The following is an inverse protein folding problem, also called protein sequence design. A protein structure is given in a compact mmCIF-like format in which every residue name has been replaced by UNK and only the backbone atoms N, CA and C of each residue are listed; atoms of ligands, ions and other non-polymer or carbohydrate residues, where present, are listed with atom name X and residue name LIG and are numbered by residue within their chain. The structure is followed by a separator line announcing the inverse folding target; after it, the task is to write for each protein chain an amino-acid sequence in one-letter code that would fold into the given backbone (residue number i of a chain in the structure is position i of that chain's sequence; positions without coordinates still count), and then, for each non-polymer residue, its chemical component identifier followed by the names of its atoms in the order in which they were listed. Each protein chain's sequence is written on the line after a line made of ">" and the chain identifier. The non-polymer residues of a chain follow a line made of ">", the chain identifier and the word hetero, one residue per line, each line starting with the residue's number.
data_IF_062874602850
#
_entry.id   IF_062874602850
#
_cell.length_a   1.000
_cell.length_b   1.000
_cell.length_c   1.000
_cell.angle_alpha   90.00
_cell.angle_beta   90.00
_cell.angle_gamma   90.00
#
_symmetry.space_group_name_H-M   'P 1'
#
loop_
_entity.id
_entity.type
_entity.pdbx_description
1 polymer ?
#
# COMPACT_ATOMS: atom_id res chain seq x y z
N UNK A 1 41.23 -41.36 9.84
CA UNK A 1 39.80 -40.13 10.93
C UNK A 1 39.91 -38.96 10.65
N UNK A 2 40.11 -38.32 8.93
CA UNK A 2 40.29 -37.14 8.30
C UNK A 2 38.63 -36.71 7.31
N UNK A 3 37.97 -37.94 7.26
CA UNK A 3 37.06 -38.09 5.81
C UNK A 3 35.72 -37.30 6.91
N UNK A 4 35.45 -38.06 8.19
CA UNK A 4 34.04 -37.54 9.09
C UNK A 4 34.03 -36.02 9.02
N UNK A 5 34.76 -34.90 9.27
CA UNK A 5 35.32 -33.73 9.66
C UNK A 5 34.14 -32.85 8.45
N UNK A 6 34.54 -33.12 7.08
CA UNK A 6 34.40 -32.49 6.15
C UNK A 6 32.72 -32.36 5.65
N UNK A 7 32.27 -33.54 5.82
CA UNK A 7 30.47 -34.17 5.61
C UNK A 7 30.16 -33.03 6.56
N UNK A 8 30.35 -33.37 8.10
CA UNK A 8 30.17 -32.54 8.99
C UNK A 8 29.27 -31.14 8.67
N UNK A 9 30.95 -30.50 8.03
CA UNK A 9 30.54 -28.76 7.85
C UNK A 9 29.88 -28.73 6.50
N UNK A 10 29.54 -29.70 5.62
CA UNK A 10 28.82 -29.21 4.17
C UNK A 10 27.55 -29.26 5.02
N UNK A 11 26.98 -30.30 5.67
CA UNK A 11 25.51 -30.22 6.33
C UNK A 11 25.23 -28.94 7.24
N UNK A 12 26.33 -28.46 7.80
CA UNK A 12 25.42 -27.19 8.60
C UNK A 12 25.88 -26.12 7.50
N UNK A 13 26.73 -26.21 6.35
CA UNK A 13 26.42 -24.85 5.48
C UNK A 13 25.18 -24.77 4.66
N UNK A 14 24.21 -26.19 4.54
CA UNK A 14 23.38 -26.37 3.85
C UNK A 14 21.78 -26.09 4.68
N UNK A 15 22.18 -26.24 5.90
CA UNK A 15 21.52 -25.95 6.93
C UNK A 15 21.07 -24.29 7.44
N UNK A 16 21.96 -23.50 7.42
CA UNK A 16 21.89 -22.27 7.13
C UNK A 16 21.54 -21.59 5.55
N UNK A 17 21.05 -21.92 4.94
CA UNK A 17 20.44 -21.51 3.62
C UNK A 17 18.77 -21.61 3.65
N UNK A 18 18.59 -22.85 4.53
CA UNK A 18 16.98 -22.65 4.94
C UNK A 18 16.17 -21.61 5.95
N UNK A 19 16.82 -20.56 5.92
CA UNK A 19 16.12 -19.05 6.86
C UNK A 19 15.25 -19.30 5.86
N UNK A 20 14.07 -19.71 5.93
CA UNK A 20 12.53 -19.24 4.98
C UNK A 20 12.42 -17.86 5.55
N UNK A 21 12.97 -16.55 4.50
CA UNK A 21 11.90 -15.34 4.88
C UNK A 21 10.40 -15.04 5.28
N UNK A 22 10.58 -15.02 6.67
CA UNK A 22 9.26 -15.17 6.94
C UNK A 22 8.42 -14.04 6.05
N UNK A 23 8.10 -13.80 4.97
CA UNK A 23 7.15 -12.95 4.63
C UNK A 23 5.99 -12.73 5.77
N UNK A 24 6.61 -11.13 6.03
CA UNK A 24 5.76 -10.50 6.75
C UNK A 24 4.74 -9.66 6.32
N UNK A 25 3.43 -10.23 5.97
CA UNK A 25 2.23 -9.13 5.02
C UNK A 25 1.53 -8.52 6.54
N UNK A 26 1.22 -7.16 5.84
CA UNK A 26 0.77 -6.05 6.22
C UNK A 26 -0.45 -5.82 5.61
N UNK A 27 -0.76 -4.80 6.16
CA UNK A 27 -2.48 -3.95 5.56
C UNK A 27 -1.43 -2.56 5.44
N UNK A 28 -1.87 -2.79 3.63
CA UNK A 28 -1.16 -1.02 3.29
C UNK A 28 -2.68 -0.27 2.59
N UNK A 29 -2.52 0.71 2.48
CA UNK A 29 -3.12 1.66 1.27
C UNK A 29 -2.74 2.18 0.41
N UNK A 30 -2.74 1.96 -0.97
CA UNK A 30 -2.78 2.32 -1.58
C UNK A 30 -3.55 3.45 -2.15
N UNK A 31 -3.34 5.12 -2.44
CA UNK A 31 -4.00 6.02 -2.89
C UNK A 31 -3.84 6.16 -4.61
N UNK A 32 -4.62 6.08 -5.65
CA UNK A 32 -4.00 5.66 -7.10
C UNK A 32 -5.50 6.20 -7.90
N UNK A 33 -5.08 6.40 -9.35
CA UNK A 33 -5.92 6.71 -10.16
C UNK A 33 -6.00 8.40 -10.57
N UNK A 34 -6.67 8.27 -11.78
CA UNK A 34 -6.70 9.80 -12.25
C UNK A 34 -7.64 10.73 -11.27
N UNK A 35 -7.68 12.05 -11.42
CA UNK A 35 -8.48 12.58 -10.56
C UNK A 35 -9.78 13.46 -11.50
N UNK A 36 -9.98 12.71 -12.53
CA UNK A 36 -10.92 13.29 -13.60
C UNK A 36 -11.72 11.44 -13.23
N UNK A 37 -11.06 10.63 -13.55
CA UNK A 37 -11.97 8.84 -13.18
C UNK A 37 -12.23 9.09 -12.25
N UNK A 38 -12.04 9.62 -10.87
CA UNK A 38 -12.08 9.60 -9.75
C UNK A 38 -10.41 8.66 -9.19
N UNK A 39 -10.28 9.56 -8.15
CA UNK A 39 -9.39 8.56 -7.16
C UNK A 39 -9.81 7.38 -6.55
N UNK A 40 -8.76 6.17 -6.63
CA UNK A 40 -9.18 4.47 -5.52
C UNK A 40 -8.56 4.68 -4.67
N UNK A 41 -8.97 4.41 -3.60
CA UNK A 41 -8.26 3.68 -2.84
C UNK A 41 -8.28 2.24 -2.62
N UNK A 42 -7.14 1.26 -2.78
CA UNK A 42 -6.88 0.25 -2.58
C UNK A 42 -6.12 -0.29 -1.29
N UNK A 43 -6.87 -1.33 -0.94
CA UNK A 43 -6.68 -1.63 0.43
C UNK A 43 -5.57 -3.41 0.09
N UNK A 44 -4.48 -3.46 0.03
CA UNK A 44 -3.50 -4.82 -0.03
C UNK A 44 -3.41 -5.42 1.55
N UNK A 45 -3.34 -6.48 1.37
CA UNK A 45 -2.77 -7.67 2.43
C UNK A 45 -1.77 -8.38 1.66
N UNK A 46 -0.41 -7.66 1.99
CA UNK A 46 0.61 -8.02 0.94
C UNK A 46 2.27 -7.47 2.11
N UNK A 47 3.61 -7.54 1.22
CA UNK A 47 4.67 -7.04 2.12
C UNK A 47 4.78 -5.52 1.32
N UNK A 48 4.34 -4.82 0.71
CA UNK A 48 4.12 -3.54 0.18
C UNK A 48 2.16 -3.24 -0.34
N UNK A 49 2.19 -2.13 -0.92
CA UNK A 49 1.04 -1.59 -1.37
C UNK A 49 0.65 -2.16 -2.48
N UNK A 50 0.57 -3.38 -2.95
CA UNK A 50 0.21 -4.17 -4.35
C UNK A 50 -0.56 -5.15 -3.85
N UNK A 51 -1.48 -6.02 -5.18
CA UNK A 51 -1.75 -7.13 -4.67
C UNK A 51 -0.82 -8.22 -4.04
N UNK A 52 -1.50 -9.46 -3.07
CA UNK A 52 -0.60 -10.43 -2.44
C UNK A 52 -1.74 -11.19 -2.65
N UNK A 53 -1.36 -12.45 -2.02
CA UNK A 53 -2.17 -13.25 -1.87
C UNK A 53 -3.62 -12.92 -2.26
N UNK A 54 -4.53 -13.49 -2.96
CA UNK A 54 -5.84 -13.47 -2.98
C UNK A 54 -6.53 -14.31 -1.71
N UNK A 55 -5.98 -15.19 -1.15
CA UNK A 55 -6.59 -16.24 0.06
C UNK A 55 -6.96 -15.12 0.90
N UNK A 56 -6.17 -13.93 1.39
CA UNK A 56 -6.27 -12.98 2.45
C UNK A 56 -7.23 -12.40 2.28
N UNK A 57 -8.06 -12.08 0.90
CA UNK A 57 -8.87 -10.57 1.28
C UNK A 57 -10.15 -10.72 1.55
N UNK A 58 -10.66 -12.18 1.66
CA UNK A 58 -12.11 -12.31 3.06
C UNK A 58 -11.31 -12.17 4.50
N UNK A 59 -9.98 -12.73 4.86
CA UNK A 59 -10.08 -11.77 6.34
C UNK A 59 -9.84 -10.73 6.75
N UNK A 60 -9.70 -9.69 6.13
CA UNK A 60 -9.48 -8.16 5.81
C UNK A 60 -10.67 -7.10 5.31
N UNK A 61 -11.83 -8.11 4.89
CA UNK A 61 -12.76 -7.58 4.19
C UNK A 61 -13.74 -6.88 4.93
N UNK A 62 -13.62 -6.73 6.49
CA UNK A 62 -14.30 -6.10 7.30
C UNK A 62 -13.49 -4.88 7.40
N UNK A 63 -12.32 -4.49 6.95
CA UNK A 63 -11.85 -3.32 7.18
C UNK A 63 -12.40 -2.00 6.82
N UNK A 64 -12.29 -1.35 7.92
CA UNK A 64 -13.18 0.18 7.94
C UNK A 64 -12.55 1.20 7.59
N UNK A 65 -12.43 2.05 6.69
CA UNK A 65 -11.99 3.16 6.15
C UNK A 65 -12.33 4.87 6.65
N UNK A 66 -11.75 5.57 6.18
CA UNK A 66 -12.08 7.10 6.91
C UNK A 66 -10.95 7.85 6.47
N UNK A 67 -11.30 9.02 5.05
CA UNK A 67 -10.61 10.15 4.55
C UNK A 67 -10.95 10.78 5.38
N UNK A 68 -9.72 11.98 5.37
CA UNK A 68 -9.55 13.29 5.93
C UNK A 68 -9.18 14.42 4.56
N UNK A 69 -9.78 15.75 4.58
CA UNK A 69 -9.34 16.49 3.58
C UNK A 69 -9.33 17.40 4.29
N UNK A 70 -10.30 18.11 5.82
CA UNK A 70 -10.26 19.05 6.33
C UNK A 70 -9.69 18.41 7.69
N UNK A 71 -8.83 19.43 8.69
CA UNK A 71 -8.28 19.05 10.15
C UNK A 71 -9.79 18.60 10.83
N UNK A 72 -9.54 17.27 11.44
CA UNK A 72 -10.51 16.84 12.09
C UNK A 72 -11.95 16.39 12.22
N UNK A 73 -11.89 16.27 10.57
CA UNK A 73 -13.23 16.02 9.96
C UNK A 73 -13.19 14.70 9.48
N UNK A 74 -13.49 13.35 9.63
CA UNK A 74 -13.06 12.09 9.01
C UNK A 74 -14.62 11.76 9.03
N UNK A 75 -14.32 11.40 7.39
CA UNK A 75 -15.67 10.72 6.67
C UNK A 75 -15.19 9.30 6.36
N UNK A 76 -16.38 8.34 6.35
CA UNK A 76 -16.11 7.11 6.09
C UNK A 76 -16.06 6.60 5.26
N UNK A 77 -15.59 5.79 4.05
CA UNK A 77 -15.37 5.42 2.82
C UNK A 77 -16.03 4.02 3.28
N UNK A 78 -16.97 3.74 1.72
CA UNK A 78 -17.59 2.31 1.37
C UNK A 78 -16.69 1.71 0.62
N UNK A 79 -16.24 0.66 1.53
CA UNK A 79 -14.93 -0.45 0.90
C UNK A 79 -15.96 -1.61 0.24
N UNK A 80 -14.92 -2.03 -0.78
CA UNK A 80 -15.84 -3.53 -1.45
C UNK A 80 -14.34 -4.41 -1.99
N UNK A 81 -14.91 -5.81 -1.62
CA UNK A 81 -14.08 -6.50 -1.62
C UNK A 81 -13.80 -7.05 -3.71
N UNK A 82 -12.58 -6.93 -3.75
CA UNK A 82 -12.21 -7.66 -5.39
C UNK A 82 -11.50 -8.57 -4.84
N UNK A 83 -11.03 -9.37 -6.28
CA UNK A 83 -10.84 -10.56 -5.74
C UNK A 83 -9.09 -10.67 -5.36
N UNK A 84 -8.19 -9.61 -5.54
CA UNK A 84 -7.17 -9.37 -4.91
C UNK A 84 -6.41 -8.29 -4.09
N UNK A 85 -7.43 -7.64 -3.58
CA UNK A 85 -7.73 -6.02 -2.80
C UNK A 85 -9.14 -6.00 -2.11
N UNK A 86 -8.97 -5.04 -1.05
CA UNK A 86 -10.47 -4.12 -1.35
C UNK A 86 -10.07 -3.08 -1.57
N UNK A 87 -11.39 -2.23 -2.35
CA UNK A 87 -11.25 -1.19 -3.66
C UNK A 87 -12.58 -0.62 -2.41
N UNK A 88 -12.01 1.15 -2.28
CA UNK A 88 -12.83 2.19 -2.31
C UNK A 88 -12.55 3.21 -3.12
N UNK A 89 -13.58 4.60 -3.50
CA UNK A 89 -14.01 5.67 -4.31
C UNK A 89 -13.55 6.55 -3.40
N UNK A 90 -12.55 7.73 -3.69
CA UNK A 90 -12.41 9.10 -3.14
C UNK A 90 -13.28 10.19 -4.01
N UNK A 91 -13.67 10.83 -3.40
CA UNK A 91 -14.62 11.91 -3.51
C UNK A 91 -13.68 13.35 -3.75
N UNK A 92 -12.13 13.08 -3.08
CA UNK A 92 -11.68 13.95 -2.84
C UNK A 92 -10.01 14.43 -3.76
N UNK A 93 -10.64 15.26 -4.77
CA UNK A 93 -9.54 15.72 -5.60
C UNK A 93 -8.15 16.71 -4.74
N UNK A 94 -8.49 17.21 -4.41
CA UNK A 94 -7.12 17.82 -3.64
C UNK A 94 -5.78 16.81 -2.56
N UNK A 95 -5.15 16.73 -1.93
CA UNK A 95 -5.05 16.27 -0.71
C UNK A 95 -5.72 15.90 0.24
N UNK A 96 -5.05 14.28 0.70
CA UNK A 96 -5.91 13.07 1.85
C UNK A 96 -5.06 12.69 2.44
N UNK A 97 -5.52 12.49 3.29
CA UNK A 97 -4.80 11.40 4.76
C UNK A 97 -6.32 10.46 4.46
N UNK A 98 -5.68 9.37 4.12
CA UNK A 98 -6.83 7.99 4.83
C UNK A 98 -5.98 7.16 5.66
N UNK A 99 -6.95 6.72 6.59
CA UNK A 99 -6.78 6.30 7.87
C UNK A 99 -7.64 4.59 7.72
N UNK A 100 -7.16 3.69 8.43
CA UNK A 100 -8.05 2.36 8.63
C UNK A 100 -7.78 1.63 9.71
N UNK A 101 -8.47 0.89 9.83
CA UNK A 101 -8.59 -0.10 10.85
C UNK A 101 -8.91 -1.84 10.69
N UNK A 102 -8.28 -2.60 11.18
CA UNK A 102 -8.90 -3.82 10.67
C UNK A 102 -8.45 -5.01 12.08
N UNK A 103 -9.44 -5.46 12.80
CA UNK A 103 -8.81 -7.06 13.58
C UNK A 103 -8.64 -7.96 12.87
N UNK A 104 -7.24 -8.68 12.59
CA UNK A 104 -7.30 -9.75 11.76
C UNK A 104 -7.81 -11.25 12.96
N UNK A 105 -8.11 -11.15 14.57
CA UNK A 105 -8.14 -11.87 14.79
C UNK A 105 -7.06 -12.24 15.94
N UNK A 106 -7.60 -13.59 16.46
CA UNK A 106 -6.63 -14.13 17.67
C UNK A 106 -5.36 -15.02 17.05
N UNK A 107 -4.67 -15.19 16.89
CA UNK A 107 -3.46 -16.01 16.71
C UNK A 107 -2.60 -16.88 18.06
N UNK A 108 -2.17 -17.42 17.52
CA UNK A 108 -0.85 -18.08 18.39
C UNK A 108 0.17 -18.50 18.08
N UNK A 109 1.30 -18.08 17.98
CA UNK A 109 2.74 -18.33 17.94
C UNK A 109 3.36 -19.18 19.45
N UNK A 110 4.47 -17.97 19.63
CA UNK A 110 4.88 -18.29 20.87
C UNK A 110 3.73 -18.00 21.97
N UNK A 111 3.02 -17.17 21.77
CA UNK A 111 1.37 -17.07 22.93
C UNK A 111 0.52 -16.25 22.23
N UNK A 112 -0.50 -16.60 22.96
CA UNK A 112 -1.90 -15.86 21.79
C UNK A 112 -1.94 -14.67 21.97
N UNK A 113 -1.98 -14.30 20.72
CA UNK A 113 -2.19 -12.90 21.03
C UNK A 113 -3.39 -12.22 19.69
N UNK A 114 -3.82 -10.88 20.32
CA UNK A 114 -4.86 -10.43 19.42
C UNK A 114 -3.99 -9.58 18.38
N UNK A 115 -4.42 -9.69 16.49
CA UNK A 115 -3.51 -9.42 15.52
C UNK A 115 -4.07 -7.84 15.10
N UNK A 116 -3.88 -6.62 15.07
CA UNK A 116 -4.58 -5.48 14.73
C UNK A 116 -3.81 -4.74 13.89
N UNK A 117 -4.42 -4.03 13.01
CA UNK A 117 -3.92 -3.27 11.58
C UNK A 117 -4.26 -1.65 12.00
N UNK A 118 -3.44 -0.63 11.40
CA UNK A 118 -3.94 0.18 11.04
C UNK A 118 -3.28 0.89 10.30
N UNK A 119 -3.96 0.73 9.13
CA UNK A 119 -3.06 1.63 8.00
C UNK A 119 -3.32 2.86 7.68
N UNK A 120 -2.31 3.58 6.89
CA UNK A 120 -2.70 4.87 6.72
C UNK A 120 -2.18 5.03 5.24
N UNK A 121 -2.58 6.11 4.64
CA UNK A 121 -2.01 6.19 3.17
C UNK A 121 -1.57 8.22 3.18
N UNK A 122 -1.32 8.85 2.34
CA UNK A 122 -1.61 10.16 1.82
C UNK A 122 -0.78 10.10 0.37
N UNK A 123 -1.74 11.55 0.58
CA UNK A 123 -1.75 12.15 -1.16
C UNK A 123 -1.85 13.77 -1.53
N UNK A 124 -1.24 14.35 -2.16
CA UNK A 124 -1.18 15.77 -2.66
C UNK A 124 -0.24 16.43 -1.45
N UNK A 125 -0.37 17.84 -1.67
CA UNK A 125 0.35 18.77 -1.10
C UNK A 125 0.80 18.89 0.03
N UNK A 126 2.00 18.90 0.69
CA UNK A 126 2.32 19.00 1.95
C UNK A 126 1.97 20.01 3.05
N UNK A 127 1.25 21.25 2.66
CA UNK A 127 1.28 22.17 3.08
C UNK A 127 -0.55 21.87 3.43
N UNK A 128 -1.72 21.63 3.13
CA UNK A 128 -2.73 20.73 3.52
C UNK A 128 -2.59 20.12 3.95
N UNK A 129 -1.34 18.08 3.68
CA UNK A 129 -1.62 17.21 4.60
C UNK A 129 -0.92 17.32 6.07
N UNK A 130 0.09 18.24 6.32
CA UNK A 130 0.71 18.92 7.46
C UNK A 130 -0.19 19.43 8.52
N UNK A 131 -1.57 20.34 7.62
CA UNK A 131 -2.47 20.45 8.94
C UNK A 131 -3.49 19.55 9.13
N UNK A 132 -3.45 18.53 8.81
CA UNK A 132 -4.17 17.27 9.32
C UNK A 132 -4.23 16.69 10.68
N UNK A 133 -4.80 16.17 11.24
CA UNK A 133 -4.72 15.60 12.63
C UNK A 133 -5.26 14.23 12.67
N UNK A 134 -4.53 13.53 13.69
CA UNK A 134 -4.48 12.44 13.80
C UNK A 134 -5.43 11.88 14.33
N UNK A 135 -5.90 10.33 13.52
CA UNK A 135 -7.45 9.91 14.05
C UNK A 135 -7.69 9.92 15.53
N UNK A 136 -8.37 9.89 16.36
CA UNK A 136 -8.60 10.19 17.67
C UNK A 136 -8.66 8.61 18.01
N UNK A 137 -8.05 8.00 19.51
CA UNK A 137 -8.46 7.09 19.86
C UNK A 137 -8.12 5.79 18.89
N UNK A 138 -7.04 5.97 18.27
CA UNK A 138 -6.57 4.54 17.36
C UNK A 138 -5.33 4.34 18.29
N UNK A 139 -5.46 3.16 19.03
CA UNK A 139 -4.31 2.59 19.12
C UNK A 139 -3.00 2.77 18.86
N UNK A 140 -2.38 2.55 17.85
CA UNK A 140 -1.21 2.80 17.12
C UNK A 140 -1.17 3.48 16.07
N UNK A 141 -0.49 4.41 15.31
CA UNK A 141 -0.68 5.58 14.04
C UNK A 141 0.67 5.93 13.27
N UNK A 142 0.97 6.35 12.53
CA UNK A 142 2.36 6.95 12.06
C UNK A 142 1.33 8.28 11.36
N UNK A 143 1.67 9.46 11.99
CA UNK A 143 1.47 10.95 11.54
C UNK A 143 2.41 11.21 10.85
N UNK A 144 2.51 11.52 9.33
CA UNK A 144 3.53 11.99 8.37
C UNK A 144 3.50 13.76 8.87
N UNK A 145 4.86 14.53 8.65
CA UNK A 145 5.36 15.72 8.38
C UNK A 145 5.90 15.90 7.19
N UNK A 146 5.33 16.09 5.47
CA UNK A 146 5.90 16.40 4.73
C UNK A 146 6.60 17.60 4.63
N UNK A 147 8.04 17.34 4.35
CA UNK A 147 9.02 18.82 3.62
C UNK A 147 9.10 18.56 2.48
N UNK A 148 10.12 19.35 1.98
CA UNK A 148 10.21 19.07 0.31
C UNK A 148 11.26 17.82 -0.13
N UNK A 149 12.27 17.37 0.76
CA UNK A 149 13.74 16.60 0.80
C UNK A 149 13.23 15.89 1.48
N UNK A 150 12.47 15.70 2.69
CA UNK A 150 12.04 14.40 3.40
C UNK A 150 10.35 13.89 4.05
N UNK A 151 10.53 13.32 4.88
CA UNK A 151 9.59 13.53 5.60
C UNK A 151 9.82 12.95 7.33
N UNK A 152 9.27 13.88 7.98
CA UNK A 152 9.36 13.27 9.36
C UNK A 152 7.79 12.69 9.97
N UNK A 153 8.39 11.13 10.63
CA UNK A 153 7.43 10.59 10.88
C UNK A 153 7.12 10.89 12.53
N UNK A 154 5.91 10.57 13.13
CA UNK A 154 6.09 10.82 14.43
C UNK A 154 4.94 9.45 14.46
N UNK A 155 5.20 8.03 15.79
CA UNK A 155 4.08 6.96 15.99
C UNK A 155 3.71 7.76 17.06
N UNK A 156 2.03 7.43 16.90
CA UNK A 156 1.33 7.88 18.42
C UNK A 156 0.65 6.54 18.70
N UNK A 157 1.33 6.16 20.20
CA UNK A 157 0.49 4.69 20.69
C UNK A 157 -0.73 5.39 21.54
N UNK A 158 -2.10 5.43 21.00
CA UNK A 158 -3.17 6.09 22.29
C UNK A 158 -2.62 7.23 22.42
N UNK A 159 -2.45 8.12 21.31
CA UNK A 159 -2.69 9.61 21.11
C UNK A 159 -1.12 9.77 21.81
N UNK A 160 -0.57 9.42 22.32
CA UNK A 160 1.07 9.84 22.48
C UNK A 160 2.07 9.40 21.77
N UNK A 161 3.32 10.41 21.55
CA UNK A 161 4.51 9.54 20.92
C UNK A 161 4.86 8.85 21.61
N UNK A 162 6.11 7.37 21.09
CA UNK A 162 5.86 6.29 21.08
C UNK A 162 7.77 6.27 20.84
N UNK A 163 8.43 6.63 21.80
CA UNK A 163 9.70 6.89 22.14
C UNK A 163 10.68 5.54 21.62
N UNK A 164 11.58 5.32 20.49
CA UNK A 164 12.29 3.83 20.14
C UNK A 164 11.65 3.20 19.57
N UNK A 165 10.34 3.04 19.18
CA UNK A 165 9.66 2.46 18.16
C UNK A 165 11.05 2.48 16.68
N UNK A 166 10.48 1.31 16.74
CA UNK A 166 11.21 0.81 15.45
C UNK A 166 10.03 0.85 14.11
N UNK A 167 10.47 1.70 12.76
CA UNK A 167 10.31 1.83 11.52
C UNK A 167 10.96 0.91 10.76
N UNK A 168 10.05 0.41 9.92
CA UNK A 168 10.78 -0.48 8.62
C UNK A 168 9.89 0.18 7.55
N UNK A 169 10.84 1.23 6.41
CA UNK A 169 10.21 1.56 5.35
C UNK A 169 10.86 0.72 4.03
N UNK A 170 9.87 0.39 3.35
CA UNK A 170 9.92 -0.50 1.78
C UNK A 170 9.83 -0.08 0.22
N UNK A 171 10.72 0.04 -0.26
CA UNK A 171 9.78 0.54 -1.78
C UNK A 171 9.69 -0.04 -2.49
N UNK A 172 9.10 0.22 -3.59
CA UNK A 172 8.60 -0.89 -4.52
C UNK A 172 9.71 -2.06 -5.17
N UNK A 173 10.79 -1.69 -5.03
CA UNK A 173 11.62 -3.05 -4.94
C UNK A 173 12.56 -4.33 -4.00
N UNK A 174 11.16 -3.36 -3.06
CA UNK A 174 11.34 -4.47 -1.62
C UNK A 174 12.78 -3.92 -0.67
N UNK A 175 13.72 -2.88 -1.03
CA UNK A 175 14.73 -2.75 -0.35
C UNK A 175 13.84 -2.24 0.60
N UNK A 176 14.89 -2.33 1.94
CA UNK A 176 14.19 -2.18 3.20
C UNK A 176 15.20 -0.97 4.04
N UNK A 177 14.90 0.10 4.69
CA UNK A 177 15.70 0.70 5.83
C UNK A 177 14.82 0.38 7.09
N UNK A 178 15.99 0.05 8.27
CA UNK A 178 15.64 0.07 9.53
C UNK A 178 15.54 1.68 10.23
N UNK A 179 14.80 2.62 10.44
CA UNK A 179 14.53 3.45 11.30
C UNK A 179 14.40 3.86 12.78
N UNK A 180 14.92 3.87 14.09
CA UNK A 180 14.43 4.31 15.32
C UNK A 180 14.27 5.71 15.66
N UNK A 181 13.09 5.88 16.16
CA UNK A 181 12.43 6.64 16.63
C UNK A 181 13.18 7.29 18.06
N UNK A 182 13.55 8.70 17.91
CA UNK A 182 13.78 9.65 18.85
C UNK A 182 13.14 9.53 20.46
N UNK A 183 13.40 10.52 21.31
CA UNK A 183 12.71 10.41 22.75
C UNK A 183 11.30 11.28 21.95
N UNK A 184 11.17 11.67 21.36
CA UNK A 184 9.72 12.39 20.79
C UNK A 184 8.62 11.30 20.10
N UNK A 185 9.21 9.81 19.56
CA UNK A 185 8.46 9.51 18.47
C UNK A 185 9.11 9.72 17.30
N UNK A 186 9.67 10.24 17.06
CA UNK A 186 10.17 11.02 15.55
C UNK A 186 10.98 10.09 14.79
N UNK A 187 10.95 9.81 13.61
CA UNK A 187 11.97 9.59 12.40
C UNK A 187 12.11 10.58 11.45
N UNK A 188 13.21 10.68 10.75
CA UNK A 188 13.32 11.47 9.55
C UNK A 188 14.05 10.55 8.50
N UNK A 189 12.81 10.41 7.33
CA UNK A 189 13.52 9.61 6.38
C UNK A 189 13.39 10.68 5.31
N UNK A 190 14.70 9.95 4.02
CA UNK A 190 14.85 10.92 2.75
C UNK A 190 15.11 9.97 1.92
N UNK A 191 13.94 9.80 0.97
CA UNK A 191 13.80 9.10 -0.02
C UNK A 191 14.69 9.27 -1.10
N UNK A 192 15.43 8.40 -1.26
CA UNK A 192 16.70 8.91 -2.44
C UNK A 192 16.19 8.88 -3.70
N UNK A 193 15.29 8.02 -4.04
CA UNK A 193 14.56 7.48 -5.49
C UNK A 193 12.91 8.10 -5.48
N UNK A 194 12.83 8.38 -6.53
CA UNK A 194 11.52 8.51 -6.83
C UNK A 194 10.50 7.31 -6.60
N UNK A 195 9.74 6.77 -6.14
CA UNK A 195 8.89 5.43 -6.24
C UNK A 195 7.55 5.73 -5.17
N UNK A 196 6.84 4.42 -5.02
CA UNK A 196 6.09 4.27 -3.83
C UNK A 196 6.58 3.39 -3.07
N UNK A 197 6.56 4.24 -1.64
CA UNK A 197 7.34 3.62 -0.15
C UNK A 197 5.96 3.23 0.63
N UNK A 198 6.54 2.55 1.51
CA UNK A 198 5.37 1.75 2.42
C UNK A 198 6.23 1.91 3.61
N UNK A 199 5.63 1.90 4.70
CA UNK A 199 6.03 2.44 5.75
C UNK A 199 5.42 1.51 6.95
N UNK A 200 5.88 0.88 8.28
CA UNK A 200 5.58 0.06 9.36
C UNK A 200 6.42 0.21 10.38
N UNK A 201 5.41 -0.08 11.62
CA UNK A 201 5.92 -0.13 12.92
C UNK A 201 4.96 -0.96 13.91
N UNK A 202 5.53 -1.03 14.81
CA UNK A 202 4.81 -2.31 15.83
C UNK A 202 4.70 -2.02 17.25
N UNK A 203 3.97 -2.35 17.65
CA UNK A 203 3.49 -2.55 19.28
C UNK A 203 2.99 -3.76 20.00
N UNK A 204 3.90 -4.00 20.98
CA UNK A 204 2.76 -5.29 21.64
C UNK A 204 2.84 -4.79 23.15
N UNK A 205 1.71 -5.17 23.28
CA UNK A 205 0.81 -4.78 24.53
C UNK A 205 0.45 -6.10 25.51
N UNK A 206 1.57 -6.02 26.62
CA UNK A 206 0.57 -7.06 27.36
C UNK A 206 -0.96 -6.66 28.05
N UNK A 207 -1.39 -7.70 27.95
CA UNK A 207 -3.00 -7.91 28.72
C UNK A 207 -3.90 -9.25 28.25
N UNK A 208 -4.97 -9.33 28.93
CA UNK A 208 -5.41 -10.62 28.68
C UNK A 208 -7.00 -10.07 28.50
N UNK A 209 -7.50 -10.87 27.02
CA UNK A 209 -8.62 -10.74 26.92
C UNK A 209 -9.14 -12.12 26.00
N UNK A 210 -10.26 -11.39 25.48
CA UNK A 210 -11.31 -12.44 24.51
C UNK A 210 -11.69 -11.62 23.27
N UNK A 211 -11.38 -12.70 22.08
CA UNK A 211 -12.21 -11.94 20.25
C UNK A 211 -12.48 -13.40 20.48
N UNK A 212 -13.44 -12.96 19.67
CA UNK A 212 -13.92 -13.99 18.53
C UNK A 212 -14.00 -15.51 19.28
N UNK A 213 -14.31 -15.73 20.76
CA UNK A 213 -14.29 -16.59 22.01
C UNK A 213 -13.01 -17.25 22.08
N UNK A 214 -11.75 -16.78 21.22
CA UNK A 214 -10.33 -16.94 21.47
C UNK A 214 -9.72 -16.12 22.64
N UNK A 215 -9.73 -16.52 24.06
CA UNK A 215 -8.61 -16.05 24.67
C UNK A 215 -7.16 -15.37 24.42
N UNK A 216 -6.24 -14.47 24.65
CA UNK A 216 -4.82 -13.98 24.44
C UNK A 216 -4.59 -13.05 25.63
N UNK A 217 -3.29 -13.06 25.62
CA UNK A 217 -2.70 -12.39 26.42
C UNK A 217 -1.74 -11.31 25.93
N UNK A 218 -1.61 -11.10 25.17
CA UNK A 218 -1.26 -9.68 24.44
C UNK A 218 -1.83 -9.38 23.32
N UNK A 219 -1.43 -8.04 23.27
CA UNK A 219 -1.77 -7.32 21.50
C UNK A 219 -0.49 -6.90 21.10
N UNK A 220 -0.77 -7.20 19.60
CA UNK A 220 0.08 -6.55 18.25
C UNK A 220 -0.66 -5.99 17.22
N UNK A 221 -0.25 -4.64 17.63
CA UNK A 221 -0.98 -3.46 16.92
C UNK A 221 0.55 -3.14 15.62
N UNK A 222 0.00 -3.23 14.41
CA UNK A 222 0.96 -2.70 13.35
C UNK A 222 0.28 -1.60 12.78
N UNK A 223 0.98 -0.48 12.68
CA UNK A 223 0.60 0.72 11.96
C UNK A 223 1.27 1.19 10.47
N UNK A 224 1.16 1.28 9.41
CA UNK A 224 1.84 1.67 7.87
C UNK A 224 1.36 2.58 7.63
N UNK A 225 2.03 3.36 6.96
CA UNK A 225 1.79 4.31 6.26
C UNK A 225 2.34 3.82 5.03
N UNK A 226 1.67 4.59 3.84
CA UNK A 226 2.03 4.38 2.17
C UNK A 226 1.99 5.37 1.41
N UNK A 227 2.91 5.95 0.34
CA UNK A 227 2.72 7.57 -0.25
C UNK A 227 3.77 7.04 -1.19
N UNK A 228 3.32 8.19 -2.36
CA UNK A 228 4.06 8.41 -3.68
C UNK A 228 4.97 9.37 -3.09
N UNK A 229 6.70 9.40 -3.22
CA UNK A 229 7.70 10.16 -3.50
C UNK A 229 8.02 10.43 -4.87
N UNK A 230 8.28 11.82 -5.07
CA UNK A 230 7.80 13.00 -4.02
C UNK A 230 6.55 13.12 -4.00
N UNK A 231 5.93 14.03 -2.86
CA UNK A 231 4.75 14.55 -3.03
C UNK A 231 4.24 15.40 -4.03
N UNK A 232 3.10 14.94 -4.52
CA UNK A 232 2.66 16.08 -5.56
C UNK A 232 2.51 17.47 -4.70
N UNK A 233 3.43 18.48 -5.36
CA UNK A 233 2.70 19.59 -5.10
C UNK A 233 1.82 19.89 -5.48
N UNK A 234 0.84 20.72 -5.04
CA UNK A 234 -0.12 21.46 -5.10
C UNK A 234 -0.15 22.23 -6.16
N UNK A 235 1.25 22.74 -6.61
CA UNK A 235 1.79 23.85 -7.63
C UNK A 235 2.32 23.16 -8.37
N UNK A 236 2.16 22.26 -9.36
CA UNK A 236 2.71 21.88 -10.63
C UNK A 236 2.58 22.99 -11.26
N UNK A 237 3.31 23.15 -12.07
CA UNK A 237 4.14 24.15 -13.09
C UNK A 237 3.22 24.47 -13.86
N UNK A 238 2.78 25.35 -13.47
CA UNK A 238 1.56 26.55 -14.01
C UNK A 238 1.26 25.96 -15.89
N UNK A 239 2.74 25.81 -15.97
CA UNK A 239 2.88 26.11 -17.57
C UNK A 239 2.44 24.99 -18.17
N UNK A 240 3.05 23.81 -17.29
CA UNK A 240 2.90 21.95 -18.02
C UNK A 240 1.57 21.81 -17.50
N UNK A 241 1.02 22.76 -16.31
CA UNK A 241 -0.58 21.96 -16.52
C UNK A 241 -1.44 23.06 -17.72
N UNK A 242 -1.15 23.53 -17.78
CA UNK A 242 -1.76 24.83 -19.01
C UNK A 242 -1.64 24.14 -20.44
N UNK A 243 -0.31 23.77 -20.58
CA UNK A 243 0.08 22.62 -22.14
C UNK A 243 -0.56 21.55 -21.99
N UNK A 244 -0.79 20.82 -20.73
CA UNK A 244 -1.68 19.65 -20.29
C UNK A 244 -3.00 19.74 -20.81
N UNK A 245 -3.83 21.17 -19.95
CA UNK A 245 -5.31 21.03 -20.59
C UNK A 245 -5.40 21.64 -21.74
N UNK A 246 -4.44 22.41 -22.04
CA UNK A 246 -4.78 22.72 -23.67
C UNK A 246 -4.45 21.63 -24.47
N UNK A 247 -3.69 20.64 -24.28
CA UNK A 247 -3.69 19.01 -25.15
C UNK A 247 -4.42 18.31 -25.22
N UNK A 248 -5.10 18.24 -23.82
CA UNK A 248 -6.58 17.61 -23.66
C UNK A 248 -7.92 18.54 -24.19
N UNK A 249 -7.72 19.83 -24.72
CA UNK A 249 -8.79 20.38 -24.91
C UNK A 249 -9.01 20.48 -26.36
N UNK A 250 -8.00 19.81 -27.21
CA UNK A 250 -7.35 19.68 -28.17
C UNK A 250 -7.33 18.45 -28.80
N UNK A 251 -7.39 17.08 -27.92
CA UNK A 251 -7.83 15.53 -28.19
C UNK A 251 -9.23 15.57 -28.98
N UNK A 252 -9.33 14.81 -29.67
CA UNK A 252 -10.70 14.52 -30.36
C UNK A 252 -11.33 13.59 -28.88
N UNK A 253 -12.60 14.86 -28.19
CA UNK A 253 -13.40 14.29 -27.71
C UNK A 253 -14.72 13.48 -27.97
N UNK A 254 -14.79 12.15 -28.44
CA UNK A 254 -15.84 10.80 -28.88
C UNK A 254 -16.95 11.36 -27.67
N UNK A 255 -17.97 11.96 -27.69
CA UNK A 255 -19.13 12.68 -26.59
C UNK A 255 -20.30 11.21 -26.69
N UNK A 256 -19.60 10.61 -28.37
CA UNK A 256 -20.96 9.08 -27.81
C UNK A 256 -19.22 8.40 -28.66
N UNK A 257 -18.52 7.95 -28.05
CA UNK A 257 -17.12 6.44 -28.39
C UNK A 257 -18.50 5.31 -28.83
N UNK A 258 -18.39 4.73 -29.94
CA UNK A 258 -19.03 3.88 -30.61
C UNK A 258 -18.21 2.53 -30.06
N UNK A 259 -17.51 2.27 -29.68
CA UNK A 259 -16.32 1.29 -29.55
C UNK A 259 -15.28 1.40 -31.05
N UNK A 260 -14.12 0.43 -30.96
CA UNK A 260 -13.86 -0.29 -32.15
C UNK A 260 -13.32 -1.36 -32.01
N UNK A 261 -12.91 -2.16 -33.08
CA UNK A 261 -12.59 -3.05 -33.15
C UNK A 261 -11.04 -3.11 -34.23
N UNK A 262 -9.83 -3.37 -33.64
CA UNK A 262 -8.45 -3.00 -34.72
C UNK A 262 -7.99 -4.80 -34.43
N UNK A 263 -7.31 -4.94 -35.89
CA UNK A 263 -6.29 -5.96 -35.88
C UNK A 263 -4.92 -5.55 -34.92
N UNK A 264 -4.52 -6.24 -34.25
CA UNK A 264 -3.17 -6.07 -33.60
C UNK A 264 -2.49 -7.65 -34.32
N UNK A 265 -0.84 -6.94 -34.50
CA UNK A 265 0.29 -7.52 -34.64
C UNK A 265 1.21 -6.99 -34.36
N UNK A 266 2.18 -8.47 -33.46
CA UNK A 266 3.24 -8.70 -32.76
C UNK A 266 4.60 -9.46 -33.04
N UNK A 267 5.60 -8.96 -31.97
CA UNK A 267 6.59 -9.94 -31.87
C UNK A 267 6.76 -9.91 -30.66
N UNK A 268 6.73 -10.81 -29.96
CA UNK A 268 7.76 -11.59 -28.60
C UNK A 268 8.72 -12.62 -28.84
N UNK A 269 9.41 -12.10 -28.35
CA UNK A 269 10.78 -12.98 -28.40
C UNK A 269 11.11 -13.68 -30.15
N UNK A 270 10.91 -12.91 -31.04
CA UNK A 270 11.14 -13.06 -31.92
C UNK A 270 10.20 -13.74 -33.20
N UNK A 271 8.89 -14.35 -32.06
CA UNK A 271 7.54 -14.59 -32.54
C UNK A 271 6.73 -13.66 -32.82
N UNK A 272 5.99 -13.85 -34.26
CA UNK A 272 5.05 -12.82 -34.63
C UNK A 272 3.65 -13.64 -34.09
N UNK A 273 2.68 -12.77 -33.47
CA UNK A 273 1.38 -12.89 -32.96
C UNK A 273 0.80 -12.06 -33.75
N UNK A 274 -0.57 -12.35 -34.09
CA UNK A 274 -1.63 -11.79 -34.57
C UNK A 274 -3.18 -11.86 -33.73
N UNK A 275 -3.87 -10.79 -34.05
CA UNK A 275 -5.60 -11.01 -33.34
C UNK A 275 -5.89 -9.47 -33.59
N UNK A 276 -7.21 -9.99 -33.04
CA UNK A 276 -7.87 -8.70 -32.39
C UNK A 276 -8.00 -8.00 -31.10
N UNK A 277 -8.09 -6.51 -31.19
CA UNK A 277 -8.45 -5.83 -29.81
C UNK A 277 -9.73 -5.46 -30.11
N UNK A 278 -10.72 -5.59 -28.94
CA UNK A 278 -12.13 -4.74 -29.52
C UNK A 278 -11.67 -3.75 -28.16
N UNK A 279 -12.54 -2.84 -28.18
CA UNK A 279 -12.80 -1.49 -27.03
C UNK A 279 -14.50 -1.06 -27.21
N UNK A 280 -14.70 -1.73 -26.42
CA UNK A 280 -16.46 -1.43 -25.73
C UNK A 280 -16.80 0.01 -25.44
N UNK A 281 -18.02 0.71 -26.21
CA UNK A 281 -18.25 1.77 -25.90
C UNK A 281 -18.32 2.26 -24.56
N UNK A 282 -17.87 1.65 -24.04
CA UNK A 282 -17.65 2.24 -22.20
C UNK A 282 -16.18 2.29 -21.90
N UNK A 283 -14.85 1.67 -22.58
CA UNK A 283 -13.73 1.36 -22.42
C UNK A 283 -13.31 0.32 -22.39
N UNK A 284 -14.02 -0.53 -21.95
CA UNK A 284 -13.77 -1.46 -21.72
C UNK A 284 -13.00 -2.75 -23.11
N UNK A 285 -11.79 -3.06 -22.59
CA UNK A 285 -10.79 -3.74 -23.31
C UNK A 285 -10.71 -5.15 -23.49
N UNK A 286 -11.02 -6.18 -24.43
CA UNK A 286 -10.72 -7.52 -24.56
C UNK A 286 -9.59 -7.66 -25.58
N UNK A 287 -8.56 -8.50 -25.77
CA UNK A 287 -8.11 -9.37 -27.00
C UNK A 287 -8.05 -10.65 -26.99
N UNK A 288 -8.11 -10.73 -28.72
CA UNK A 288 -8.60 -12.39 -28.66
C UNK A 288 -7.08 -12.50 -29.54
N UNK A 289 -6.50 -13.02 -29.04
CA UNK A 289 -4.87 -13.08 -29.77
C UNK A 289 -4.65 -14.84 -29.85
N UNK A 290 -4.19 -15.52 -31.31
CA UNK A 290 -3.92 -16.61 -31.30
C UNK A 290 -3.77 -17.20 -30.07
N UNK A 291 -4.27 -18.43 -29.65
CA UNK A 291 -3.83 -19.23 -28.83
C UNK A 291 -2.71 -19.87 -28.15
N UNK A 292 -1.76 -19.98 -29.49
CA UNK A 292 -0.46 -20.66 -29.70
C UNK A 292 0.58 -19.43 -28.56
N UNK A 293 -0.06 -17.94 -28.37
CA UNK A 293 0.67 -16.66 -27.76
C UNK A 293 -0.06 -16.83 -26.46
N UNK A 294 -1.29 -17.00 -26.37
CA UNK A 294 -2.35 -16.79 -24.71
C UNK A 294 -1.33 -17.06 -23.53
N UNK A 295 -0.90 -18.46 -23.83
CA UNK A 295 -0.05 -19.08 -22.68
C UNK A 295 1.32 -18.09 -21.94
N UNK A 296 1.55 -16.73 -23.21
CA UNK A 296 2.86 -16.47 -22.00
C UNK A 296 2.45 -15.07 -21.59
N UNK A 297 1.31 -14.82 -21.60
CA UNK A 297 0.99 -13.70 -21.16
C UNK A 297 -0.08 -13.81 -19.60
N UNK A 298 -0.17 -15.24 -19.53
CA UNK A 298 -0.91 -15.68 -18.07
C UNK A 298 -0.14 -15.04 -16.73
#
# INVERSE_FOLDING_TARGET
>A
MIRSHRLILLTLGLLAMLTARSEAHFLFIRIGGQAEAGRQVDVFFSEIARAGDPLFVPRVSHTKLWMQTTPGKFQPLVVRPLPDRLRSRLSARGAVFVSGECTWGVLTRDVPFLLRYFPGAIHGDAKTLNSLKPRPKVPLQIIPTVHKDRIEMVVLADGKPLPGALFTTVDDDLVNEELKADKNGRVVFRPDTEGHFCVYTKRVTPGQGTHGGKKYTETRDFATLAFQWPLISSGGDKEAITLFENALAKRANWAKFPGFTAAVVGHVDGRAFGGAARVAADGDVSLDIDEKHAVEWG
#
